data_IF_762102259185
#
_entry.id   IF_762102259185
#
_cell.length_a   1.000
_cell.length_b   1.000
_cell.length_c   1.000
_cell.angle_alpha   90.00
_cell.angle_beta   90.00
_cell.angle_gamma   90.00
#
_symmetry.space_group_name_H-M   'P 1'
#
loop_
_entity.id
_entity.type
_entity.pdbx_description
1 polymer ?
#
# COMPACT_ATOMS: atom_id res chain seq x y z
N UNK A 1 29.98 10.91 11.99
CA UNK A 1 28.96 10.96 10.81
C UNK A 1 28.02 10.01 11.04
N UNK A 2 26.66 10.40 11.20
CA UNK A 2 25.23 9.41 11.40
C UNK A 2 24.92 8.53 10.60
N UNK A 3 24.92 6.91 11.13
CA UNK A 3 24.84 5.93 10.51
C UNK A 3 22.94 5.69 11.02
N UNK A 4 22.56 5.13 10.03
CA UNK A 4 21.06 5.23 10.08
C UNK A 4 21.21 3.67 10.11
N UNK A 5 20.92 2.87 10.93
CA UNK A 5 20.79 1.15 11.12
C UNK A 5 19.43 1.20 11.31
N UNK A 6 18.45 2.08 11.00
CA UNK A 6 16.81 1.82 10.75
C UNK A 6 16.92 2.10 9.11
N UNK A 7 16.30 0.94 8.69
CA UNK A 7 15.76 0.57 6.91
C UNK A 7 14.48 1.84 7.02
N UNK A 8 14.60 2.18 5.61
CA UNK A 8 13.77 3.46 5.21
C UNK A 8 12.64 2.00 4.98
N UNK A 9 11.37 2.70 5.22
CA UNK A 9 10.19 2.65 5.31
C UNK A 9 9.41 3.42 4.08
N UNK A 10 8.26 2.98 3.40
CA UNK A 10 7.45 3.66 2.66
C UNK A 10 6.25 4.47 3.73
N UNK A 11 6.02 5.55 4.10
CA UNK A 11 4.49 6.10 4.45
C UNK A 11 3.22 5.01 4.18
N UNK A 12 2.67 4.68 5.20
CA UNK A 12 1.32 4.20 4.90
C UNK A 12 0.42 4.79 6.14
N UNK A 13 -1.05 4.69 5.27
CA UNK A 13 -1.74 5.10 5.57
C UNK A 13 -3.15 4.06 5.65
N UNK A 14 -3.66 3.54 6.68
CA UNK A 14 -5.06 2.52 6.99
C UNK A 14 -6.03 3.49 7.70
N UNK A 15 -7.31 3.53 6.09
CA UNK A 15 -8.24 4.02 6.70
C UNK A 15 -9.23 2.90 6.43
N UNK A 16 -10.66 3.12 7.03
CA UNK A 16 -11.89 2.59 7.14
C UNK A 16 -13.06 2.96 6.97
N UNK A 17 -14.02 2.52 6.21
CA UNK A 17 -15.36 2.94 6.23
C UNK A 17 -16.30 1.81 6.83
N UNK A 18 -17.86 2.08 6.50
CA UNK A 18 -18.04 0.34 6.96
C UNK A 18 -18.13 -0.20 5.58
N UNK A 19 -18.09 0.33 4.52
CA UNK A 19 -17.88 -0.52 3.74
C UNK A 19 -16.88 -0.65 2.95
N UNK A 20 -15.32 -0.66 3.38
CA UNK A 20 -14.13 -0.84 3.04
C UNK A 20 -13.08 -0.52 3.72
N UNK A 21 -12.24 -1.33 3.76
CA UNK A 21 -11.00 -0.83 4.12
C UNK A 21 -9.86 0.29 3.05
N UNK A 22 -9.14 1.27 3.63
CA UNK A 22 -8.26 1.67 2.42
C UNK A 22 -6.78 1.32 2.65
N UNK A 23 -6.01 1.15 1.83
CA UNK A 23 -4.41 1.02 2.32
C UNK A 23 -3.73 2.25 1.50
N UNK A 24 -2.73 3.38 1.45
CA UNK A 24 -2.32 4.11 1.23
C UNK A 24 -0.82 4.09 1.32
N UNK A 25 -0.04 3.70 0.43
CA UNK A 25 1.77 3.59 0.34
C UNK A 25 2.06 4.84 -0.38
N UNK A 26 2.94 5.43 0.10
CA UNK A 26 3.83 6.91 -0.48
C UNK A 26 4.55 6.10 -0.81
N UNK A 27 4.70 6.11 -2.50
CA UNK A 27 5.76 5.56 -3.47
C UNK A 27 5.94 6.69 -4.46
N UNK A 28 6.57 8.25 -3.99
CA UNK A 28 6.55 9.27 -5.23
C UNK A 28 8.49 8.70 -5.43
N UNK A 29 8.10 8.84 -7.01
CA UNK A 29 9.58 8.47 -7.68
C UNK A 29 9.74 6.92 -8.43
N UNK A 30 8.88 6.75 -8.14
CA UNK A 30 8.55 5.03 -9.14
C UNK A 30 7.60 5.37 -10.13
N UNK A 31 7.71 4.53 -10.99
CA UNK A 31 6.79 4.65 -12.21
C UNK A 31 5.71 3.26 -11.63
N UNK A 32 4.03 3.40 -12.63
CA UNK A 32 3.32 2.22 -12.39
C UNK A 32 3.93 1.16 -12.89
N UNK A 33 4.89 0.89 -13.44
CA UNK A 33 5.19 -0.39 -14.17
C UNK A 33 6.29 -1.08 -12.71
N UNK A 34 6.63 -0.44 -12.04
CA UNK A 34 7.50 -0.41 -10.82
C UNK A 34 6.92 -0.94 -9.70
N UNK A 35 5.52 -1.03 -10.01
CA UNK A 35 4.86 -1.52 -8.57
C UNK A 35 3.96 -2.37 -8.45
N UNK A 36 3.75 -3.36 -7.94
CA UNK A 36 3.30 -4.45 -8.04
C UNK A 36 2.39 -4.63 -6.95
N UNK A 37 1.00 -5.18 -6.56
CA UNK A 37 0.06 -5.62 -5.71
C UNK A 37 -0.53 -6.71 -6.28
N UNK A 38 -0.16 -7.68 -4.96
CA UNK A 38 -0.47 -9.18 -5.16
C UNK A 38 -1.45 -9.59 -3.82
N UNK A 39 -1.84 -10.71 -3.96
CA UNK A 39 -2.64 -10.65 -2.76
C UNK A 39 -2.29 -12.91 -2.80
N UNK A 40 -2.15 -13.28 -1.44
CA UNK A 40 -1.81 -14.39 -1.47
C UNK A 40 -1.84 -14.95 0.36
N UNK A 41 -3.41 -16.18 0.24
CA UNK A 41 -3.18 -16.34 1.39
C UNK A 41 -3.96 -15.12 2.51
N UNK A 42 -4.24 -14.12 2.11
CA UNK A 42 -4.95 -13.15 2.79
C UNK A 42 -3.44 -12.24 3.40
N UNK A 43 -2.73 -12.40 2.96
CA UNK A 43 -1.52 -11.48 2.63
C UNK A 43 -1.41 -10.38 1.69
N UNK A 44 -1.64 -9.09 1.46
CA UNK A 44 -1.38 -8.19 0.92
C UNK A 44 0.34 -7.83 0.38
N UNK A 45 0.68 -8.00 -0.73
CA UNK A 45 2.02 -7.29 -1.11
C UNK A 45 2.23 -6.33 -1.77
N UNK A 46 2.84 -4.92 -1.42
CA UNK A 46 2.81 -3.95 -2.20
C UNK A 46 4.39 -4.05 -2.22
N UNK A 47 4.76 -3.95 -3.87
CA UNK A 47 6.15 -3.83 -3.81
C UNK A 47 6.58 -2.64 -5.02
N UNK A 48 7.79 -2.46 -4.71
CA UNK A 48 8.13 -1.46 -5.77
C UNK A 48 9.98 -0.94 -5.82
N UNK A 49 9.62 -0.01 -6.82
CA UNK A 49 11.10 -0.11 -6.99
C UNK A 49 12.04 1.73 -7.62
N UNK A 50 12.66 2.25 -6.83
CA UNK A 50 13.28 3.93 -7.34
C UNK A 50 14.48 3.25 -8.11
N UNK A 51 14.50 4.09 -9.05
CA UNK A 51 15.65 3.91 -9.54
C UNK A 51 16.20 4.72 -10.07
N UNK A 52 17.43 5.07 -9.68
CA UNK A 52 18.87 6.29 -9.99
C UNK A 52 18.76 6.71 -11.66
N UNK A 53 18.72 7.99 -12.15
CA UNK A 53 19.04 8.24 -13.01
C UNK A 53 20.05 8.21 -13.68
N UNK A 54 20.11 8.05 -14.62
CA UNK A 54 21.65 7.92 -15.47
C UNK A 54 22.16 9.45 -14.99
N UNK A 55 23.63 9.47 -15.26
CA UNK A 55 24.82 10.11 -14.85
C UNK A 55 25.30 10.46 -13.88
N UNK A 56 26.19 11.34 -13.76
CA UNK A 56 27.19 11.18 -12.78
C UNK A 56 26.67 12.09 -11.42
N UNK A 57 26.75 11.64 -10.46
CA UNK A 57 25.93 12.02 -9.10
C UNK A 57 26.85 13.08 -8.29
N UNK A 58 26.80 14.32 -8.53
CA UNK A 58 27.28 15.42 -7.48
C UNK A 58 27.01 15.22 -6.29
N UNK A 59 25.75 15.15 -6.04
CA UNK A 59 25.32 15.03 -4.58
C UNK A 59 23.86 14.65 -4.68
N UNK A 60 23.64 13.49 -3.76
CA UNK A 60 22.33 12.88 -3.70
C UNK A 60 21.53 12.95 -1.62
N UNK A 61 20.26 13.08 -1.88
CA UNK A 61 19.79 13.01 -0.97
C UNK A 61 18.77 11.61 -0.85
N UNK A 62 18.31 11.21 -1.94
CA UNK A 62 17.30 10.04 -2.62
C UNK A 62 17.97 8.93 -2.22
N UNK A 63 16.51 8.09 -1.45
CA UNK A 63 16.71 6.91 -1.35
C UNK A 63 16.04 6.31 -2.51
N UNK A 64 17.29 5.00 -3.20
CA UNK A 64 16.66 4.57 -4.69
C UNK A 64 16.30 2.85 -3.85
N UNK A 65 16.14 2.26 -4.90
CA UNK A 65 16.05 0.08 -4.84
C UNK A 65 14.69 0.07 -4.03
N UNK A 66 14.83 -1.10 -3.99
CA UNK A 66 13.45 -2.11 -4.12
C UNK A 66 12.85 -2.23 -2.62
N UNK A 67 11.79 -2.17 -2.34
CA UNK A 67 11.10 -2.02 -0.74
C UNK A 67 9.84 -2.49 -1.37
N UNK A 68 9.25 -3.52 0.10
CA UNK A 68 7.93 -4.09 -0.08
C UNK A 68 7.23 -3.67 1.01
N UNK A 69 5.98 -3.50 0.94
CA UNK A 69 5.29 -3.80 2.19
C UNK A 69 4.31 -4.77 2.77
N UNK A 70 3.99 -5.32 3.61
CA UNK A 70 2.89 -6.26 4.04
C UNK A 70 1.97 -6.34 4.66
N UNK A 71 0.67 -6.15 4.49
CA UNK A 71 -0.50 -6.49 5.38
C UNK A 71 -1.59 -7.44 5.15
N UNK A 72 -1.70 -8.27 6.74
CA UNK A 72 -2.92 -8.95 6.41
C UNK A 72 -4.10 -8.55 6.69
N UNK A 73 -4.82 -8.89 6.11
CA UNK A 73 -5.92 -8.46 5.71
C UNK A 73 -6.85 -8.94 6.64
N UNK A 74 -7.68 -7.97 7.54
CA UNK A 74 -8.81 -8.47 8.38
C UNK A 74 -9.41 -9.54 7.78
N UNK A 75 -9.94 -10.30 8.74
CA UNK A 75 -10.80 -11.78 8.77
C UNK A 75 -12.63 -11.22 7.72
N UNK A 76 -13.15 -10.04 7.99
CA UNK A 76 -14.28 -9.45 7.16
C UNK A 76 -13.92 -8.95 5.98
N UNK A 77 -12.69 -9.11 5.37
CA UNK A 77 -12.01 -8.23 3.97
C UNK A 77 -13.09 -9.19 2.96
N UNK A 78 -13.48 -8.65 1.90
CA UNK A 78 -13.44 -9.68 0.56
C UNK A 78 -12.54 -9.63 0.02
N UNK A 79 -11.68 -10.56 -0.32
CA UNK A 79 -10.91 -10.90 -0.76
C UNK A 79 -10.57 -11.06 -2.62
N UNK A 80 -12.06 -11.27 -3.22
CA UNK A 80 -12.59 -11.07 -4.73
C UNK A 80 -12.77 -9.40 -4.72
N UNK A 81 -12.50 -8.71 -4.03
CA UNK A 81 -13.26 -7.06 -4.28
C UNK A 81 -11.86 -6.43 -3.94
N UNK A 82 -11.06 -6.39 -4.48
CA UNK A 82 -10.17 -5.74 -4.42
C UNK A 82 -9.55 -4.79 -5.67
N UNK A 83 -9.47 -3.37 -5.12
CA UNK A 83 -8.95 -2.23 -6.34
C UNK A 83 -7.79 -1.90 -6.13
N UNK A 84 -7.01 -1.55 -6.89
CA UNK A 84 -5.28 -0.45 -6.61
C UNK A 84 -5.20 0.18 -7.73
N UNK A 85 -4.68 1.59 -7.61
CA UNK A 85 -4.18 2.26 -8.40
C UNK A 85 -3.17 3.21 -7.78
N UNK A 86 -2.87 3.89 -8.44
CA UNK A 86 -1.44 4.90 -8.17
C UNK A 86 -1.49 6.14 -8.92
N UNK A 87 -1.39 7.33 -8.42
CA UNK A 87 -1.99 8.83 -8.53
C UNK A 87 -0.98 9.42 -7.78
N UNK A 88 -0.11 10.33 -8.26
CA UNK A 88 0.51 11.42 -7.54
C UNK A 88 0.92 10.85 -6.66
N UNK A 89 1.69 10.01 -7.23
CA UNK A 89 2.76 8.92 -6.22
C UNK A 89 2.47 8.42 -5.16
N UNK A 90 1.12 8.19 -4.87
CA UNK A 90 0.60 7.03 -3.77
C UNK A 90 -0.13 6.00 -4.57
N UNK A 91 0.40 5.20 -4.15
CA UNK A 91 -0.65 3.27 -4.48
C UNK A 91 -1.90 3.64 -3.24
N UNK A 92 -2.75 3.54 -3.96
CA UNK A 92 -4.26 3.29 -2.94
C UNK A 92 -4.74 1.90 -3.22
N UNK A 93 -4.79 1.00 -2.21
CA UNK A 93 -5.79 -0.45 -2.25
C UNK A 93 -6.94 -0.28 -1.72
N UNK A 94 -8.39 -0.12 -1.89
CA UNK A 94 -9.45 -0.25 -1.70
C UNK A 94 -9.50 -1.92 -1.54
N UNK A 95 -10.06 -2.53 -0.66
CA UNK A 95 -10.54 -3.81 -0.45
C UNK A 95 -11.88 -3.51 0.53
N UNK A 96 -12.76 -3.97 -0.26
CA UNK A 96 -14.20 -3.74 0.54
C UNK A 96 -14.37 -5.51 1.36
N UNK A 97 -15.31 -4.96 2.25
CA UNK A 97 -15.67 -5.58 3.34
C UNK A 97 -16.63 -6.55 3.00
N UNK A 98 -16.88 -7.76 3.83
CA UNK A 98 -17.78 -8.76 3.50
C UNK A 98 -19.26 -8.41 4.18
N UNK A 99 -20.40 -8.76 2.97
CA UNK A 99 -21.77 -8.53 3.06
C UNK A 99 -21.85 -8.34 4.30
N UNK A 100 -22.14 -9.65 4.86
CA UNK A 100 -22.65 -10.15 6.78
C UNK A 100 -21.55 -9.84 6.76
N UNK A 101 -20.36 -9.10 7.14
CA UNK A 101 -19.73 -8.24 8.04
C UNK A 101 -20.03 -6.69 8.07
N UNK A 102 -21.00 -6.24 6.87
CA UNK A 102 -20.95 -4.53 6.73
C UNK A 102 -22.38 -4.53 8.01
N UNK A 103 -22.54 -3.07 8.55
CA UNK A 103 -23.30 -3.51 9.09
C UNK A 103 -24.82 -2.95 8.92
N UNK A 104 -25.57 -3.53 9.83
CA UNK A 104 -27.26 -3.98 9.76
C UNK A 104 -27.73 -3.36 10.93
N UNK A 105 -29.49 -2.29 10.10
CA UNK A 105 -30.42 -1.94 10.72
C UNK A 105 -31.37 -3.16 11.44
N UNK A 106 -31.46 -3.08 12.81
CA UNK A 106 -32.37 -3.87 13.24
C UNK A 106 -33.64 -3.03 13.61
N UNK A 107 -34.49 -3.42 13.30
CA UNK A 107 -36.42 -2.66 13.38
C UNK A 107 -36.10 -3.48 15.05
N UNK A 108 -37.05 -2.25 15.91
CA UNK A 108 -36.90 -2.50 17.37
C UNK A 108 -38.61 -2.35 16.99
N UNK A 109 -39.35 -4.03 17.75
CA UNK A 109 -40.36 -3.82 17.91
C UNK A 109 -41.41 -3.40 18.86
#
# INVERSE_FOLDING_TARGET
MYIQTKIYQQPVEITQSEKSYNIMVELPGSTRDEIKVWLEKGLLTITGEKKPQAGEKIFSERVFGKFSRLFRLPEDADLDNIEANYRDGVVSVEIAKLEEAKPKSINIK
#
